data_IF_588827406276
#
_entry.id   IF_588827406276
#
_cell.length_a   1.000
_cell.length_b   1.000
_cell.length_c   1.000
_cell.angle_alpha   90.00
_cell.angle_beta   90.00
_cell.angle_gamma   90.00
#
_symmetry.space_group_name_H-M   'P 1'
#
loop_
_entity.id
_entity.type
_entity.pdbx_description
1 polymer ?
#
# COMPACT_ATOMS: atom_id res chain seq x y z
N UNK A 1 21.64 -33.99 18.64
CA UNK A 1 22.56 -33.46 20.20
C UNK A 1 21.52 -32.21 20.26
N UNK A 2 20.90 -32.06 20.86
CA UNK A 2 20.11 -31.63 22.30
C UNK A 2 20.86 -30.32 22.40
N UNK A 3 20.19 -29.27 22.35
CA UNK A 3 20.69 -28.27 23.12
C UNK A 3 20.20 -28.17 24.56
N UNK A 4 20.74 -27.46 25.26
CA UNK A 4 20.14 -27.77 26.86
C UNK A 4 19.09 -26.44 26.90
N UNK A 5 18.14 -27.27 28.48
CA UNK A 5 17.37 -25.99 28.46
C UNK A 5 17.39 -24.77 29.33
N UNK A 6 16.80 -23.58 29.33
CA UNK A 6 17.34 -22.13 29.84
C UNK A 6 16.58 -22.33 30.60
N UNK A 7 17.14 -21.69 32.19
CA UNK A 7 16.43 -21.80 33.48
C UNK A 7 15.09 -21.01 33.85
N UNK A 8 14.35 -20.86 34.82
CA UNK A 8 13.61 -20.31 34.48
C UNK A 8 13.42 -18.56 35.52
N UNK A 9 12.86 -17.93 34.91
CA UNK A 9 12.97 -16.62 35.30
C UNK A 9 12.17 -16.04 36.47
N UNK A 10 12.82 -15.31 37.12
CA UNK A 10 12.30 -15.02 38.56
C UNK A 10 11.04 -14.70 39.12
N UNK A 11 10.66 -15.22 39.77
CA UNK A 11 9.39 -15.30 40.11
C UNK A 11 8.63 -13.74 40.75
N UNK A 12 7.38 -13.92 40.24
CA UNK A 12 6.28 -13.03 40.60
C UNK A 12 5.89 -12.62 42.04
N UNK A 13 6.32 -11.62 42.55
CA UNK A 13 5.74 -10.89 44.02
C UNK A 13 4.24 -10.92 44.25
N UNK A 14 3.83 -12.25 45.19
CA UNK A 14 2.08 -11.87 45.21
C UNK A 14 1.41 -10.70 45.78
N UNK A 15 0.09 -10.63 45.45
CA UNK A 15 -0.97 -10.44 46.60
C UNK A 15 -1.38 -8.77 46.56
N UNK A 16 -2.53 -9.17 46.33
CA UNK A 16 -3.91 -7.90 47.02
C UNK A 16 -4.65 -6.99 46.14
N UNK A 17 -5.57 -6.92 45.64
CA UNK A 17 -6.81 -6.85 46.98
C UNK A 17 -7.89 -6.38 45.47
N UNK A 18 -9.37 -6.95 46.54
CA UNK A 18 -10.24 -6.65 45.03
C UNK A 18 -11.07 -5.28 44.70
N UNK A 19 -11.70 -5.07 43.88
CA UNK A 19 -12.45 -3.42 43.21
C UNK A 19 -13.64 -4.49 44.17
N UNK A 20 -14.35 -3.11 44.11
CA UNK A 20 -15.63 -2.90 44.86
C UNK A 20 -16.43 -2.43 43.37
N UNK A 21 -17.66 -3.09 43.49
CA UNK A 21 -18.29 -2.75 41.86
C UNK A 21 -19.57 -1.54 42.21
N UNK A 22 -20.36 -1.31 41.85
CA UNK A 22 -21.05 0.39 41.36
C UNK A 22 -22.27 0.77 42.33
N UNK A 23 -22.34 1.45 42.79
CA UNK A 23 -23.00 2.72 43.78
C UNK A 23 -22.76 4.07 43.88
N UNK A 24 -22.99 4.82 43.78
CA UNK A 24 -22.84 6.47 44.60
C UNK A 24 -23.39 7.51 43.29
N UNK A 25 -23.60 8.42 43.76
CA UNK A 25 -24.74 9.24 43.63
C UNK A 25 -24.09 10.23 42.51
N UNK A 26 -25.08 10.47 41.42
CA UNK A 26 -24.58 11.45 40.32
C UNK A 26 -24.84 12.99 40.93
N UNK A 27 -23.73 13.57 40.36
CA UNK A 27 -23.79 15.20 40.82
C UNK A 27 -24.67 16.41 39.89
N UNK A 28 -25.41 17.61 40.57
CA UNK A 28 -25.91 18.00 39.55
C UNK A 28 -25.48 18.79 38.48
N UNK A 29 -26.23 19.08 37.48
CA UNK A 29 -25.82 19.59 36.39
C UNK A 29 -25.40 20.97 36.28
N UNK A 30 -24.37 21.72 35.56
CA UNK A 30 -23.86 23.13 35.47
C UNK A 30 -24.55 23.71 34.25
N UNK A 31 -24.73 25.06 34.56
CA UNK A 31 -25.79 25.76 33.53
C UNK A 31 -24.59 26.18 31.98
N UNK A 32 -25.72 26.33 31.00
CA UNK A 32 -25.20 26.99 29.96
C UNK A 32 -24.79 28.25 29.92
N UNK A 33 -23.70 27.81 28.59
CA UNK A 33 -22.91 29.64 28.55
C UNK A 33 -23.94 30.37 27.90
N UNK A 34 -24.09 31.60 28.64
CA UNK A 34 -25.19 33.00 27.87
C UNK A 34 -24.19 33.78 27.23
N UNK A 35 -25.10 34.23 26.22
CA UNK A 35 -24.17 34.72 25.22
C UNK A 35 -23.62 36.21 25.43
N UNK A 36 -22.48 36.81 24.44
CA UNK A 36 -21.63 37.76 24.44
C UNK A 36 -22.28 38.95 25.16
N UNK A 37 -21.35 39.97 25.86
CA UNK A 37 -21.93 41.51 26.20
C UNK A 37 -22.07 42.53 24.91
N UNK A 38 -22.60 43.51 24.95
CA UNK A 38 -22.86 44.30 23.90
C UNK A 38 -21.20 45.36 24.34
N UNK A 39 -20.81 45.61 23.12
CA UNK A 39 -19.83 46.71 22.70
C UNK A 39 -18.40 46.85 21.86
N UNK A 40 -18.53 46.23 21.20
CA UNK A 40 -17.28 46.29 19.71
C UNK A 40 -18.52 46.29 18.44
N UNK A 41 -18.55 47.45 17.88
CA UNK A 41 -18.67 47.79 16.29
C UNK A 41 -18.09 47.33 15.17
N UNK A 42 -18.86 46.78 14.54
CA UNK A 42 -18.99 46.05 13.17
C UNK A 42 -18.19 46.74 12.74
N UNK A 43 -16.78 47.32 11.61
CA UNK A 43 -16.10 48.05 10.96
C UNK A 43 -17.36 48.00 9.22
N UNK A 44 -17.66 49.25 9.18
CA UNK A 44 -18.55 48.96 8.15
C UNK A 44 -18.25 48.72 6.43
N UNK A 45 -18.84 47.67 6.17
CA UNK A 45 -19.00 47.47 4.49
C UNK A 45 -18.84 45.93 3.77
N UNK A 46 -18.94 44.67 4.04
CA UNK A 46 -19.61 44.04 3.54
C UNK A 46 -21.03 43.37 2.94
N UNK A 47 -21.63 43.78 2.09
CA UNK A 47 -23.15 43.38 2.56
C UNK A 47 -23.34 41.67 2.24
N UNK A 48 -24.66 41.45 2.94
CA UNK A 48 -24.95 39.92 2.70
C UNK A 48 -25.29 39.62 1.60
N UNK A 49 -24.29 38.85 0.87
CA UNK A 49 -24.03 37.80 -0.14
C UNK A 49 -25.21 36.81 0.26
N UNK A 50 -26.31 36.69 -0.81
CA UNK A 50 -27.20 35.38 -0.49
C UNK A 50 -26.32 34.10 -0.41
N UNK A 51 -26.45 33.24 0.21
CA UNK A 51 -25.98 31.93 0.67
C UNK A 51 -26.72 31.18 -0.52
N UNK A 52 -25.95 30.19 -0.59
CA UNK A 52 -25.69 28.87 -1.65
C UNK A 52 -27.25 28.63 -1.66
N UNK A 53 -27.92 28.47 -2.56
CA UNK A 53 -29.43 28.04 -2.56
C UNK A 53 -29.05 26.46 -2.95
N UNK A 54 -29.86 25.46 -2.57
CA UNK A 54 -30.26 24.07 -2.33
C UNK A 54 -29.06 23.64 -3.74
N UNK A 55 -28.21 23.05 -3.83
CA UNK A 55 -27.65 22.10 -4.82
C UNK A 55 -28.66 21.55 -5.38
N UNK A 56 -28.70 21.31 -7.07
CA UNK A 56 -29.69 20.40 -7.79
C UNK A 56 -28.97 18.99 -7.64
N UNK A 57 -30.42 18.31 -8.10
CA UNK A 57 -29.44 16.64 -7.67
C UNK A 57 -28.58 16.39 -9.09
N UNK A 58 -27.66 15.90 -8.77
CA UNK A 58 -26.65 15.22 -9.53
C UNK A 58 -27.48 14.22 -10.80
N UNK A 59 -27.98 14.10 -11.92
CA UNK A 59 -28.18 14.38 -13.02
C UNK A 59 -29.38 14.01 -14.06
N UNK A 60 -29.52 15.32 -14.48
CA UNK A 60 -30.56 16.23 -15.02
C UNK A 60 -29.82 16.25 -16.60
N UNK A 61 -30.15 15.76 -17.50
CA UNK A 61 -29.85 16.02 -19.18
C UNK A 61 -29.23 18.11 -19.21
N UNK A 62 -28.57 18.14 -19.58
CA UNK A 62 -27.93 19.43 -20.24
C UNK A 62 -28.64 20.27 -20.66
N UNK A 63 -29.75 21.89 -20.93
CA UNK A 63 -30.49 22.29 -21.32
C UNK A 63 -29.46 22.47 -22.80
N UNK A 64 -30.27 22.62 -24.03
CA UNK A 64 -30.48 22.98 -25.36
C UNK A 64 -29.18 24.02 -25.46
N UNK A 65 -28.20 24.00 -26.56
CA UNK A 65 -27.23 25.08 -26.72
C UNK A 65 -28.32 25.57 -27.28
N UNK A 66 -28.44 27.43 -26.66
CA UNK A 66 -28.69 28.41 -27.35
C UNK A 66 -29.15 29.39 -26.41
N UNK A 67 -28.62 29.17 -25.25
CA UNK A 67 -29.09 30.76 -24.42
C UNK A 67 -27.68 32.03 -24.86
N UNK A 68 -28.45 33.17 -24.79
CA UNK A 68 -27.19 34.10 -25.61
C UNK A 68 -26.21 34.36 -23.59
N UNK A 69 -25.42 34.88 -24.52
CA UNK A 69 -23.90 34.69 -23.14
C UNK A 69 -24.03 36.37 -22.84
N UNK A 70 -24.69 36.69 -21.39
CA UNK A 70 -24.79 38.30 -21.16
C UNK A 70 -23.35 38.20 -21.41
N UNK A 71 -23.00 40.09 -21.30
CA UNK A 71 -21.98 40.94 -20.97
C UNK A 71 -20.77 40.61 -20.01
N UNK A 72 -19.83 39.76 -20.57
CA UNK A 72 -18.39 39.36 -19.41
C UNK A 72 -18.27 41.04 -19.09
N UNK A 73 -17.70 41.02 -17.37
CA UNK A 73 -17.03 41.39 -16.74
C UNK A 73 -15.58 41.48 -16.83
N UNK A 74 -14.74 42.20 -16.82
CA UNK A 74 -13.51 42.52 -17.22
C UNK A 74 -12.80 41.37 -16.06
N UNK A 75 -11.87 40.58 -15.48
CA UNK A 75 -11.44 40.08 -14.78
C UNK A 75 -10.38 41.23 -14.41
N UNK A 76 -10.27 41.43 -13.29
CA UNK A 76 -9.02 42.22 -12.41
C UNK A 76 -7.39 41.92 -12.82
N UNK A 77 -6.79 42.92 -13.05
CA UNK A 77 -5.42 42.47 -13.71
C UNK A 77 -4.85 41.64 -12.31
N UNK A 78 -4.41 40.79 -12.70
CA UNK A 78 -3.37 39.68 -11.74
C UNK A 78 -1.95 40.88 -11.16
N UNK A 79 -1.30 40.71 -10.35
CA UNK A 79 -0.57 41.56 -9.35
C UNK A 79 0.87 41.04 -10.25
N UNK A 80 1.57 42.07 -9.96
CA UNK A 80 2.99 41.71 -10.87
C UNK A 80 3.95 40.71 -10.16
N UNK A 81 4.96 40.00 -11.38
CA UNK A 81 5.52 39.09 -11.34
C UNK A 81 6.85 39.80 -9.90
N UNK A 82 7.11 39.29 -8.71
CA UNK A 82 7.97 39.71 -7.65
C UNK A 82 7.83 39.95 -6.27
N UNK A 83 6.19 39.87 -5.91
CA UNK A 83 5.99 39.52 -4.75
C UNK A 83 6.24 38.17 -4.13
N UNK A 84 7.44 37.80 -3.35
CA UNK A 84 7.57 37.11 -2.45
C UNK A 84 6.94 37.21 -1.26
N UNK A 85 6.29 36.73 -0.25
CA UNK A 85 5.74 36.87 0.98
C UNK A 85 6.73 36.85 1.74
N UNK A 86 6.90 37.85 2.83
CA UNK A 86 7.85 37.40 4.29
C UNK A 86 7.59 36.42 4.83
N UNK A 87 8.26 35.09 5.20
CA UNK A 87 8.18 34.65 5.89
C UNK A 87 7.88 34.90 7.59
N UNK A 88 6.78 34.58 8.22
CA UNK A 88 6.63 34.81 9.92
C UNK A 88 7.87 34.57 10.10
N UNK A 89 8.09 35.71 11.65
CA UNK A 89 8.79 35.41 12.42
C UNK A 89 8.58 34.58 13.46
N UNK A 90 9.72 33.42 13.78
CA UNK A 90 9.56 32.64 14.80
C UNK A 90 9.84 33.05 16.21
N UNK A 91 8.69 33.13 17.35
CA UNK A 91 8.76 33.20 18.39
C UNK A 91 8.83 32.22 19.84
N UNK A 92 10.45 32.07 20.08
CA UNK A 92 10.37 32.11 21.49
C UNK A 92 9.93 29.93 21.51
N UNK A 93 10.65 28.88 20.90
CA UNK A 93 10.75 27.35 21.48
C UNK A 93 11.39 26.61 21.26
N UNK A 94 12.67 27.71 20.16
CA UNK A 94 14.34 26.31 20.29
C UNK A 94 15.07 26.35 21.43
N UNK A 95 14.69 26.66 22.10
CA UNK A 95 16.03 26.51 23.91
C UNK A 95 15.25 24.83 24.61
N UNK A 96 14.20 24.98 24.32
CA UNK A 96 13.71 23.63 25.10
C UNK A 96 13.73 22.41 24.07
N UNK A 97 13.81 22.52 23.23
CA UNK A 97 14.07 21.30 21.95
C UNK A 97 15.54 21.13 22.31
N UNK A 98 16.68 21.86 22.15
CA UNK A 98 17.94 21.62 22.01
C UNK A 98 18.52 21.30 23.11
N UNK A 99 17.81 21.57 24.55
CA UNK A 99 17.71 20.93 25.89
C UNK A 99 17.62 19.18 26.09
N UNK A 100 16.34 19.21 25.43
CA UNK A 100 15.93 17.42 25.53
C UNK A 100 16.35 16.76 24.06
N UNK A 101 17.08 16.96 23.29
CA UNK A 101 17.88 16.66 22.17
C UNK A 101 19.51 16.46 22.66
N UNK A 102 19.44 17.23 23.35
CA UNK A 102 21.10 17.16 24.41
C UNK A 102 21.19 15.83 25.50
N UNK A 103 20.27 16.00 26.10
CA UNK A 103 19.52 15.11 27.02
C UNK A 103 19.88 13.78 26.62
N UNK A 104 18.89 13.35 25.20
CA UNK A 104 18.75 11.87 24.27
C UNK A 104 20.17 12.11 23.70
N UNK A 105 21.08 12.61 23.46
CA UNK A 105 22.00 12.19 22.66
C UNK A 105 23.27 12.24 24.03
N UNK A 106 23.31 12.24 25.20
CA UNK A 106 24.39 11.89 25.81
C UNK A 106 23.44 10.84 26.93
N UNK A 107 22.56 10.92 26.88
CA UNK A 107 21.55 9.18 27.33
C UNK A 107 22.53 8.26 26.27
N UNK A 108 22.07 8.45 25.28
CA UNK A 108 22.65 7.35 24.34
C UNK A 108 24.15 6.77 24.04
N UNK A 109 24.87 8.17 23.92
CA UNK A 109 26.43 7.79 24.28
C UNK A 109 26.68 7.21 26.25
N UNK A 110 26.29 7.51 26.70
CA UNK A 110 26.75 7.01 28.03
C UNK A 110 26.13 5.54 28.41
N UNK A 111 24.97 5.23 27.70
CA UNK A 111 24.88 3.58 27.68
C UNK A 111 25.72 2.64 26.84
N UNK A 112 26.29 3.34 25.83
CA UNK A 112 27.50 2.67 24.83
C UNK A 112 28.33 2.66 25.41
N UNK A 113 29.21 3.78 26.32
CA UNK A 113 30.27 3.78 27.09
C UNK A 113 30.14 2.58 27.95
N UNK A 114 28.98 2.32 29.01
CA UNK A 114 28.74 1.39 29.94
C UNK A 114 28.58 0.17 29.63
N UNK A 115 28.24 -0.20 27.92
CA UNK A 115 28.10 -1.36 27.46
C UNK A 115 29.63 -1.34 26.52
N UNK A 116 30.64 -0.81 26.43
CA UNK A 116 31.83 -1.44 26.19
C UNK A 116 32.75 -1.72 26.79
N UNK A 117 32.50 -1.16 28.39
CA UNK A 117 33.44 -1.03 30.03
C UNK A 117 32.83 -2.58 30.14
N UNK A 118 31.88 -3.20 29.91
CA UNK A 118 31.76 -4.80 30.74
C UNK A 118 32.31 -5.80 29.46
N UNK A 119 32.79 -5.56 28.70
CA UNK A 119 32.85 -5.81 27.70
C UNK A 119 35.04 -6.75 27.69
N UNK A 120 35.65 -6.07 28.67
CA UNK A 120 37.20 -6.44 28.63
C UNK A 120 37.75 -7.06 29.56
N UNK A 121 36.64 -7.80 30.57
CA UNK A 121 37.35 -8.63 31.22
C UNK A 121 37.20 -9.83 31.19
N UNK A 122 37.63 -10.88 30.45
CA UNK A 122 38.68 -12.18 30.89
C UNK A 122 39.69 -13.07 29.82
N UNK A 123 40.52 -12.79 29.99
CA UNK A 123 41.82 -13.32 28.94
C UNK A 123 42.69 -13.59 30.01
N UNK A 124 42.60 -14.81 30.49
CA UNK A 124 44.35 -15.59 30.49
C UNK A 124 44.08 -17.16 30.31
N UNK A 125 44.28 -17.14 29.26
CA UNK A 125 45.77 -18.69 28.96
C UNK A 125 45.67 -19.86 29.91
N UNK A 126 45.81 -21.05 29.89
CA UNK A 126 47.23 -22.14 29.55
C UNK A 126 46.77 -23.28 28.55
N UNK A 127 47.47 -23.95 27.96
CA UNK A 127 47.74 -24.46 27.15
C UNK A 127 47.71 -26.36 27.00
N UNK A 128 47.41 -27.43 25.95
CA UNK A 128 47.56 -28.15 25.87
C UNK A 128 47.36 -29.91 26.23
N UNK A 129 46.26 -30.13 25.39
CA UNK A 129 46.91 -31.78 24.54
C UNK A 129 45.38 -32.21 23.70
N UNK A 130 45.41 -32.88 23.05
CA UNK A 130 44.72 -33.97 22.35
C UNK A 130 44.36 -34.24 21.43
N UNK A 131 44.70 -34.58 19.90
CA UNK A 131 44.35 -35.53 19.16
C UNK A 131 42.98 -35.40 18.16
N UNK A 132 43.24 -34.66 17.08
CA UNK A 132 42.13 -35.23 15.99
C UNK A 132 42.24 -36.55 15.13
N UNK A 133 40.67 -37.22 14.97
CA UNK A 133 40.69 -38.26 13.85
C UNK A 133 39.73 -37.70 12.73
N UNK A 134 40.40 -37.45 11.35
CA UNK A 134 39.97 -36.91 10.22
C UNK A 134 39.01 -38.56 9.83
N UNK A 135 37.76 -37.91 9.10
CA UNK A 135 37.64 -38.37 7.83
C UNK A 135 36.78 -37.47 6.61
N UNK A 136 37.19 -37.91 5.48
CA UNK A 136 37.13 -37.79 3.87
C UNK A 136 35.90 -37.61 3.57
N UNK A 137 34.76 -36.66 3.05
CA UNK A 137 34.08 -37.34 1.63
C UNK A 137 34.65 -36.92 0.10
N UNK A 138 34.35 -37.95 -0.97
CA UNK A 138 34.79 -37.54 -1.91
C UNK A 138 34.02 -37.00 -2.73
N UNK A 139 34.75 -36.11 -3.48
CA UNK A 139 34.24 -35.20 -4.86
C UNK A 139 34.16 -35.85 -6.07
N UNK A 140 33.24 -35.74 -7.16
CA UNK A 140 33.60 -36.36 -8.17
C UNK A 140 32.96 -35.36 -9.28
N UNK A 141 34.45 -34.93 -10.37
CA UNK A 141 34.17 -34.14 -11.43
C UNK A 141 33.88 -35.16 -12.26
N UNK A 142 33.51 -34.76 -13.43
CA UNK A 142 34.01 -35.43 -14.72
C UNK A 142 33.88 -34.53 -15.96
N UNK A 143 35.47 -34.24 -16.34
CA UNK A 143 35.38 -33.19 -17.92
C UNK A 143 35.01 -34.30 -18.84
N UNK A 144 34.43 -33.57 -20.28
CA UNK A 144 34.21 -34.77 -21.13
C UNK A 144 35.61 -34.01 -22.93
N UNK A 145 36.29 -34.98 -23.48
CA UNK A 145 36.91 -34.89 -23.90
C UNK A 145 36.63 -35.10 -25.73
N UNK A 146 36.66 -34.63 -26.57
CA UNK A 146 36.56 -34.57 -27.66
C UNK A 146 37.55 -35.82 -28.42
N UNK A 147 36.56 -37.08 -29.39
CA UNK A 147 37.36 -37.37 -30.44
C UNK A 147 36.42 -37.77 -31.45
N UNK A 148 36.92 -38.02 -32.70
CA UNK A 148 36.06 -38.13 -34.23
C UNK A 148 37.31 -39.53 -34.42
N UNK A 149 35.95 -40.33 -35.03
CA UNK A 149 35.86 -40.95 -36.17
C UNK A 149 34.93 -41.38 -36.95
N UNK A 150 35.27 -41.52 -38.27
CA UNK A 150 34.43 -41.56 -39.61
C UNK A 150 34.02 -43.12 -39.66
N UNK A 151 32.76 -43.64 -40.58
CA UNK A 151 32.74 -44.45 -41.23
C UNK A 151 31.20 -44.64 -41.77
N UNK A 152 31.28 -44.63 -43.59
CA UNK A 152 29.96 -44.80 -44.05
C UNK A 152 29.13 -45.80 -44.68
N UNK A 153 28.22 -46.33 -44.28
CA UNK A 153 27.14 -46.15 -45.43
C UNK A 153 25.70 -46.53 -45.43
N UNK A 154 24.48 -47.13 -45.99
CA UNK A 154 23.51 -46.55 -46.34
C UNK A 154 22.62 -47.12 -45.61
N UNK A 155 21.06 -46.48 -45.72
CA UNK A 155 19.77 -47.26 -45.65
C UNK A 155 18.63 -46.34 -46.14
N UNK A 156 17.92 -46.52 -47.26
CA UNK A 156 17.30 -45.60 -48.19
C UNK A 156 15.83 -46.58 -47.65
N UNK A 157 14.92 -45.33 -47.44
CA UNK A 157 13.78 -45.44 -47.48
C UNK A 157 12.74 -43.77 -47.35
N UNK A 158 12.46 -43.67 -48.82
CA UNK A 158 11.32 -43.33 -48.99
C UNK A 158 10.75 -42.34 -48.05
N UNK A 159 10.05 -40.96 -49.00
CA UNK A 159 9.30 -40.08 -48.29
C UNK A 159 8.21 -40.47 -48.96
N UNK A 160 7.04 -40.29 -48.64
CA UNK A 160 5.50 -40.47 -48.92
C UNK A 160 5.05 -39.22 -49.11
N UNK A 161 5.08 -38.13 -49.69
CA UNK A 161 4.49 -36.86 -50.03
C UNK A 161 2.62 -37.45 -50.12
N UNK A 162 2.21 -36.96 -48.97
CA UNK A 162 0.57 -37.03 -49.26
C UNK A 162 -0.12 -35.38 -48.98
N UNK A 163 -0.20 -34.60 -50.53
CA UNK A 163 -1.08 -33.40 -50.26
C UNK A 163 -2.32 -33.65 -49.74
N UNK A 164 -2.35 -33.19 -48.93
CA UNK A 164 -3.98 -33.02 -48.04
C UNK A 164 -4.72 -31.61 -48.65
N UNK A 165 -5.38 -31.05 -49.47
CA UNK A 165 -6.06 -29.82 -49.46
C UNK A 165 -6.72 -30.05 -48.51
N UNK A 166 -6.56 -29.24 -47.64
CA UNK A 166 -7.97 -29.37 -46.45
C UNK A 166 -8.72 -28.10 -46.88
N UNK A 167 -10.11 -28.05 -47.74
CA UNK A 167 -10.87 -27.06 -47.28
C UNK A 167 -11.02 -25.99 -45.82
N UNK A 168 -10.76 -25.10 -46.74
CA UNK A 168 -10.70 -23.83 -45.25
C UNK A 168 -12.28 -23.77 -44.82
N UNK A 169 -12.70 -24.20 -43.81
CA UNK A 169 -13.33 -24.25 -42.80
C UNK A 169 -13.67 -22.48 -42.52
N UNK A 170 -14.94 -22.53 -42.52
CA UNK A 170 -15.52 -20.93 -41.91
C UNK A 170 -14.51 -20.69 -41.05
N UNK A 171 -13.83 -19.72 -40.87
CA UNK A 171 -13.04 -18.92 -39.78
C UNK A 171 -14.46 -18.21 -38.64
N UNK A 172 -14.69 -19.10 -38.08
CA UNK A 172 -15.90 -18.80 -36.87
C UNK A 172 -14.58 -17.67 -35.93
N UNK A 173 -14.11 -16.56 -36.07
CA UNK A 173 -13.35 -15.64 -35.13
C UNK A 173 -14.19 -16.06 -33.97
N UNK A 174 -14.30 -16.51 -32.94
CA UNK A 174 -14.64 -16.28 -31.72
C UNK A 174 -13.60 -15.00 -30.93
N UNK A 175 -14.84 -14.11 -30.64
CA UNK A 175 -14.48 -13.18 -30.18
C UNK A 175 -13.54 -13.57 -28.74
N UNK A 176 -12.03 -13.65 -28.42
CA UNK A 176 -11.36 -13.49 -27.75
C UNK A 176 -12.15 -13.09 -26.55
N UNK A 177 -12.05 -13.76 -25.25
CA UNK A 177 -12.35 -13.72 -24.25
C UNK A 177 -11.91 -12.28 -23.37
N UNK A 178 -12.18 -11.97 -22.40
CA UNK A 178 -11.44 -10.89 -21.61
C UNK A 178 -9.91 -11.54 -21.22
N UNK A 179 -8.88 -11.06 -21.37
CA UNK A 179 -7.36 -11.60 -21.57
C UNK A 179 -6.67 -10.04 -20.38
N UNK A 180 -5.42 -10.14 -19.86
CA UNK A 180 -4.61 -9.60 -19.38
C UNK A 180 -3.99 -9.03 -20.22
N UNK A 181 -3.56 -7.73 -20.30
CA UNK A 181 -2.40 -7.00 -21.31
C UNK A 181 -1.32 -6.43 -20.58
N UNK A 182 -0.25 -7.12 -20.87
CA UNK A 182 1.33 -6.47 -21.01
C UNK A 182 1.45 -5.80 -21.18
N UNK A 183 1.09 -4.77 -20.30
CA UNK A 183 1.16 -3.11 -20.86
C UNK A 183 1.48 -2.29 -19.49
N UNK A 184 2.61 -1.28 -19.29
CA UNK A 184 2.26 -0.44 -18.37
C UNK A 184 1.52 0.76 -18.82
N UNK A 185 2.65 1.77 -19.19
CA UNK A 185 1.43 2.88 -19.22
C UNK A 185 0.36 3.24 -20.88
N UNK A 186 0.17 2.05 -21.24
CA UNK A 186 -0.63 2.00 -22.24
C UNK A 186 -1.70 0.82 -22.14
N UNK A 187 -1.96 0.37 -20.96
CA UNK A 187 -2.35 -0.56 -20.25
C UNK A 187 -4.15 0.07 -20.56
N UNK A 188 -4.85 -1.10 -21.27
CA UNK A 188 -6.67 -0.32 -21.19
C UNK A 188 -7.03 -0.20 -19.91
N UNK A 189 -6.96 -0.67 -19.02
CA UNK A 189 -7.20 0.29 -17.75
C UNK A 189 -7.15 1.11 -17.78
N UNK A 190 -6.51 2.03 -18.18
CA UNK A 190 -6.25 3.80 -18.82
C UNK A 190 -6.75 4.33 -19.66
N UNK A 191 -7.52 3.65 -20.63
CA UNK A 191 -7.69 4.28 -21.77
C UNK A 191 -9.59 5.21 -21.33
N UNK A 192 -10.05 5.00 -20.48
CA UNK A 192 -11.30 5.97 -20.44
C UNK A 192 -10.72 6.77 -19.40
N UNK A 193 -10.98 8.10 -19.76
CA UNK A 193 -11.13 9.01 -18.72
C UNK A 193 -12.11 9.50 -17.80
N UNK A 194 -13.03 8.58 -18.15
CA UNK A 194 -13.85 8.91 -17.19
C UNK A 194 -14.30 7.70 -16.41
N UNK A 195 -13.97 6.35 -16.38
CA UNK A 195 -13.91 5.35 -15.44
C UNK A 195 -13.26 5.52 -14.06
N UNK A 196 -14.07 5.22 -13.07
CA UNK A 196 -13.71 5.15 -11.35
C UNK A 196 -14.17 4.48 -11.07
N UNK A 197 -14.03 3.82 -9.82
CA UNK A 197 -14.89 2.75 -9.10
C UNK A 197 -16.38 3.01 -8.59
N UNK A 198 -16.98 2.44 -8.77
CA UNK A 198 -18.41 2.29 -8.96
C UNK A 198 -18.99 2.56 -6.98
N UNK A 199 -19.68 3.40 -7.11
CA UNK A 199 -19.72 4.12 -5.43
C UNK A 199 -20.59 2.44 -4.77
N UNK A 200 -20.59 1.96 -3.78
CA UNK A 200 -21.06 0.75 -3.39
C UNK A 200 -20.88 0.44 -1.83
N UNK A 201 -22.01 0.55 -1.04
CA UNK A 201 -22.08 0.06 0.13
C UNK A 201 -21.62 -0.92 0.25
N UNK A 202 -20.40 -1.02 0.98
CA UNK A 202 -19.40 -2.61 1.61
C UNK A 202 -20.06 -2.91 3.08
N UNK A 203 -20.65 -4.08 3.01
CA UNK A 203 -21.69 -4.50 4.55
C UNK A 203 -20.09 -5.43 5.43
N UNK A 204 -19.73 -4.78 6.15
CA UNK A 204 -18.11 -5.40 6.99
C UNK A 204 -18.83 -6.08 7.78
N UNK A 205 -18.30 -7.08 8.39
CA UNK A 205 -18.63 -7.61 10.06
C UNK A 205 -17.69 -6.91 10.83
N UNK A 206 -18.53 -6.86 11.99
CA UNK A 206 -17.22 -6.59 12.97
C UNK A 206 -15.93 -7.20 12.97
N UNK A 207 -15.20 -5.87 13.39
CA UNK A 207 -13.59 -6.19 13.65
C UNK A 207 -13.23 -6.68 14.98
N UNK A 208 -11.90 -7.77 14.83
CA UNK A 208 -11.31 -8.14 16.30
C UNK A 208 -9.87 -8.62 15.71
N UNK A 209 -9.27 -8.40 15.91
CA UNK A 209 -7.49 -8.91 16.42
C UNK A 209 -7.76 -10.83 16.30
N UNK A 210 -8.42 -11.33 15.61
CA UNK A 210 -8.46 -13.04 15.46
C UNK A 210 -8.31 -13.06 14.02
N UNK A 211 -7.35 -14.52 13.83
CA UNK A 211 -7.46 -14.64 12.29
C UNK A 211 -8.77 -15.22 11.88
N UNK A 212 -9.53 -15.64 12.65
CA UNK A 212 -10.95 -16.28 12.06
C UNK A 212 -12.49 -15.07 11.86
N UNK A 213 -12.21 -13.51 12.53
CA UNK A 213 -13.25 -12.59 12.50
C UNK A 213 -12.02 -11.69 11.58
N UNK A 214 -10.95 -11.71 11.70
CA UNK A 214 -10.14 -10.91 10.58
C UNK A 214 -9.95 -11.54 9.37
N UNK A 215 -10.14 -12.86 9.06
CA UNK A 215 -10.63 -13.30 7.51
C UNK A 215 -12.15 -13.10 7.04
N UNK A 216 -12.85 -13.86 8.32
CA UNK A 216 -14.14 -12.87 7.90
C UNK A 216 -14.16 -11.51 7.18
N UNK A 217 -13.90 -10.50 8.03
CA UNK A 217 -13.90 -8.81 7.59
C UNK A 217 -13.20 -8.84 6.02
N UNK A 218 -11.91 -9.05 5.97
CA UNK A 218 -11.61 -9.07 4.84
C UNK A 218 -12.18 -10.14 3.31
N UNK A 219 -12.45 -10.79 3.82
CA UNK A 219 -13.23 -11.58 2.42
C UNK A 219 -14.42 -10.68 2.42
N UNK A 220 -15.33 -10.01 3.46
CA UNK A 220 -16.25 -9.24 2.66
C UNK A 220 -15.29 -8.00 1.97
N UNK A 221 -14.44 -7.46 2.68
CA UNK A 221 -14.01 -6.00 1.79
C UNK A 221 -13.69 -7.08 0.63
N UNK A 222 -12.90 -7.90 0.36
CA UNK A 222 -12.64 -8.34 -1.21
C UNK A 222 -13.86 -8.43 -1.95
N UNK A 223 -14.88 -8.94 -1.23
CA UNK A 223 -16.15 -8.94 -2.12
C UNK A 223 -16.97 -7.39 -2.73
N UNK A 224 -16.69 -6.77 -1.89
CA UNK A 224 -16.83 -5.32 -1.68
C UNK A 224 -16.32 -4.42 -2.79
N UNK A 225 -15.09 -4.18 -2.80
CA UNK A 225 -13.73 -4.22 -3.70
C UNK A 225 -14.48 -4.97 -5.46
N UNK A 226 -14.49 -6.40 -5.26
CA UNK A 226 -14.96 -6.70 -6.46
C UNK A 226 -15.91 -6.77 -7.20
N UNK A 227 -17.04 -5.86 -6.64
CA UNK A 227 -18.13 -5.58 -6.85
C UNK A 227 -17.71 -4.27 -7.45
N UNK A 228 -16.84 -3.49 -7.09
CA UNK A 228 -16.44 -1.88 -7.45
C UNK A 228 -15.67 -2.02 -8.62
N UNK A 229 -14.71 -2.89 -8.78
CA UNK A 229 -13.76 -2.83 -9.62
C UNK A 229 -14.48 -3.70 -11.26
N UNK A 230 -15.00 -4.82 -10.67
CA UNK A 230 -15.79 -5.82 -11.95
C UNK A 230 -16.32 -4.72 -13.00
N UNK A 231 -17.33 -4.35 -12.95
CA UNK A 231 -18.40 -3.19 -14.21
C UNK A 231 -17.14 -2.83 -15.09
N UNK A 232 -15.76 -2.35 -14.61
CA UNK A 232 -14.90 -1.30 -15.18
C UNK A 232 -13.86 -2.15 -16.27
N UNK A 233 -13.63 -3.20 -15.36
CA UNK A 233 -12.60 -4.09 -16.13
C UNK A 233 -13.31 -4.90 -17.03
N UNK A 234 -14.42 -5.50 -17.29
CA UNK A 234 -15.80 -5.84 -17.58
C UNK A 234 -15.37 -4.79 -18.94
N UNK A 235 -15.82 -3.13 -18.78
CA UNK A 235 -15.82 -2.40 -19.74
C UNK A 235 -14.65 -2.04 -20.45
N UNK A 236 -13.10 -2.59 -20.33
CA UNK A 236 -12.16 -2.75 -21.03
C UNK A 236 -11.60 -4.04 -21.35
N UNK A 237 -12.69 -5.03 -21.48
CA UNK A 237 -12.29 -6.57 -21.89
C UNK A 237 -11.10 -6.92 -21.03
N UNK A 238 -11.03 -6.45 -19.89
CA UNK A 238 -9.98 -7.01 -19.01
C UNK A 238 -10.58 -8.00 -18.02
N UNK A 239 -9.90 -9.62 -17.43
CA UNK A 239 -10.22 -10.52 -17.04
C UNK A 239 -10.75 -10.04 -15.67
N UNK A 240 -11.42 -11.39 -14.94
CA UNK A 240 -12.13 -10.33 -13.21
C UNK A 240 -11.84 -12.41 -12.88
N UNK A 241 -11.01 -11.67 -11.41
CA UNK A 241 -11.45 -12.91 -10.45
C UNK A 241 -11.31 -12.44 -9.28
N UNK A 242 -12.12 -12.97 -8.26
CA UNK A 242 -11.88 -12.47 -6.83
C UNK A 242 -10.42 -13.28 -6.23
N UNK A 243 -9.71 -12.42 -5.52
CA UNK A 243 -8.90 -13.31 -4.74
C UNK A 243 -8.93 -13.60 -3.47
N UNK A 244 -8.15 -14.89 -3.26
CA UNK A 244 -8.49 -15.56 -2.04
C UNK A 244 -7.27 -14.68 -0.93
N UNK A 245 -8.26 -14.97 0.38
CA UNK A 245 -7.73 -14.17 1.55
C UNK A 245 -7.19 -14.47 2.50
N UNK A 246 -6.02 -14.66 3.34
CA UNK A 246 -5.59 -15.34 4.23
C UNK A 246 -4.78 -14.17 5.18
N UNK A 247 -5.61 -14.35 6.77
CA UNK A 247 -5.26 -13.41 7.77
C UNK A 247 -4.80 -14.26 8.62
N UNK A 248 -3.69 -14.92 9.15
CA UNK A 248 -3.12 -15.51 10.08
C UNK A 248 -2.87 -14.61 11.46
N UNK A 249 -3.11 -15.33 12.63
CA UNK A 249 -2.21 -14.44 14.10
C UNK A 249 -1.14 -14.23 13.50
N UNK A 250 -0.13 -14.69 13.21
CA UNK A 250 0.95 -14.68 12.75
C UNK A 250 1.85 -14.70 11.82
N UNK A 251 2.54 -14.09 11.06
CA UNK A 251 3.42 -14.22 9.64
C UNK A 251 4.23 -15.82 9.66
N UNK A 252 4.34 -15.67 10.95
CA UNK A 252 4.93 -17.13 10.82
C UNK A 252 4.11 -18.87 10.51
N UNK A 253 2.99 -18.11 10.51
CA UNK A 253 2.22 -19.14 10.39
C UNK A 253 1.81 -19.16 8.36
N UNK A 254 2.63 -18.22 8.32
CA UNK A 254 2.10 -18.36 6.98
C UNK A 254 2.82 -19.07 5.49
N UNK A 255 1.93 -19.80 4.76
CA UNK A 255 2.18 -20.44 3.60
C UNK A 255 2.28 -20.14 2.38
N UNK A 256 3.26 -19.17 1.04
CA UNK A 256 3.16 -18.83 0.37
C UNK A 256 4.11 -19.32 -0.95
N UNK A 257 3.74 -19.03 -2.28
CA UNK A 257 4.48 -19.61 -3.54
C UNK A 257 5.18 -18.01 -3.30
N UNK A 258 4.57 -17.06 -2.97
CA UNK A 258 5.68 -15.73 -3.08
C UNK A 258 6.82 -15.10 -1.65
N UNK A 259 6.33 -16.26 -0.96
CA UNK A 259 7.14 -16.08 0.46
C UNK A 259 8.51 -16.16 0.17
N UNK A 260 9.11 -14.52 0.23
CA UNK A 260 10.17 -13.55 0.45
C UNK A 260 10.37 -14.05 2.20
N UNK A 261 11.33 -13.77 2.37
CA UNK A 261 12.19 -13.31 3.93
C UNK A 261 12.15 -12.35 3.63
N UNK A 262 10.88 -11.31 4.05
CA UNK A 262 11.26 -9.90 4.09
C UNK A 262 10.30 -9.07 5.44
N UNK A 263 10.46 -8.13 5.67
CA UNK A 263 10.02 -7.06 6.63
C UNK A 263 8.40 -6.85 5.81
N UNK A 264 7.73 -7.18 5.44
CA UNK A 264 6.37 -6.72 4.34
C UNK A 264 5.21 -6.56 6.05
N UNK A 265 4.31 -5.68 5.58
CA UNK A 265 2.81 -5.50 6.77
C UNK A 265 2.18 -6.42 6.07
N UNK A 266 1.51 -6.81 4.80
CA UNK A 266 1.13 -7.65 4.12
C UNK A 266 0.95 -7.73 2.49
N UNK A 267 0.85 -8.61 1.96
CA UNK A 267 0.79 -8.63 0.50
C UNK A 267 0.46 -9.25 -0.16
N UNK A 268 0.09 -9.24 -1.55
CA UNK A 268 -0.71 -9.70 -2.70
C UNK A 268 0.38 -10.84 -3.51
N UNK A 269 0.17 -12.26 -3.57
CA UNK A 269 0.84 -12.97 -4.15
C UNK A 269 0.36 -13.49 -5.58
N UNK A 270 0.94 -13.15 -6.62
CA UNK A 270 0.21 -13.05 -8.30
C UNK A 270 0.58 -14.72 -8.55
N UNK A 271 1.07 -15.44 -7.96
CA UNK A 271 1.65 -16.64 -8.43
C UNK A 271 0.43 -17.30 -7.41
N UNK A 272 -0.85 -17.37 -6.97
CA UNK A 272 -1.76 -18.16 -5.93
C UNK A 272 -3.06 -17.11 -6.29
N UNK A 273 -2.91 -15.61 -7.06
CA UNK A 273 -4.19 -15.26 -6.57
C UNK A 273 -4.23 -14.88 -5.09
N UNK A 274 -3.82 -14.86 -4.00
CA UNK A 274 -3.90 -14.78 -2.39
C UNK A 274 -3.26 -13.34 -2.01
N UNK A 275 -4.05 -12.66 -1.50
CA UNK A 275 -3.89 -11.59 -0.50
C UNK A 275 -3.59 -12.07 1.04
N UNK A 276 -2.36 -11.46 1.39
CA UNK A 276 -2.17 -12.14 2.99
C UNK A 276 -2.13 -11.28 3.76
N UNK A 277 -2.57 -11.35 4.98
CA UNK A 277 -2.82 -10.06 6.10
C UNK A 277 -2.23 -10.74 7.64
N UNK A 278 -1.43 -10.57 7.76
CA UNK A 278 -0.82 -11.46 9.14
C UNK A 278 -1.07 -10.14 10.26
N UNK A 279 -1.63 -10.77 11.16
CA UNK A 279 -2.31 -9.81 11.95
C UNK A 279 -1.11 -9.17 12.83
N UNK A 280 0.14 -9.63 13.26
CA UNK A 280 1.33 -9.05 14.23
C UNK A 280 1.93 -8.30 12.97
N UNK A 281 1.43 -8.37 11.60
CA UNK A 281 2.66 -6.99 10.94
C UNK A 281 1.98 -6.25 10.22
N UNK A 282 0.75 -5.99 10.33
CA UNK A 282 -0.22 -5.51 10.37
C UNK A 282 0.02 -4.33 11.48
N UNK A 283 0.39 -4.20 12.79
CA UNK A 283 0.46 -3.26 13.64
C UNK A 283 -0.55 -3.57 14.34
N UNK A 284 -1.72 -4.95 14.41
CA UNK A 284 -2.91 -4.73 15.14
C UNK A 284 -3.31 -4.33 17.05
N UNK A 285 -1.65 -4.36 17.65
CA UNK A 285 -1.55 -3.69 18.87
C UNK A 285 -1.04 -2.03 19.08
N UNK A 286 -0.42 -1.76 17.57
CA UNK A 286 -0.44 -0.23 17.62
C UNK A 286 -1.76 0.20 17.24
N UNK A 287 -2.39 -0.17 16.40
CA UNK A 287 -3.89 0.62 15.61
C UNK A 287 -5.54 0.17 16.62
N UNK A 288 -5.16 -0.40 17.71
CA UNK A 288 -6.24 -1.86 17.72
C UNK A 288 -7.69 -2.06 17.02
N UNK A 289 -8.30 -1.38 17.87
CA UNK A 289 -9.71 -0.92 17.03
C UNK A 289 -9.85 -0.14 15.61
N UNK A 290 -9.13 0.29 15.80
CA UNK A 290 -9.15 1.43 13.80
C UNK A 290 -8.93 0.33 12.83
N UNK A 291 -9.92 -0.29 12.63
CA UNK A 291 -10.17 -1.61 11.29
C UNK A 291 -10.07 -0.76 10.06
N UNK A 292 -10.22 0.29 10.05
CA UNK A 292 -9.91 1.31 8.83
C UNK A 292 -9.14 1.37 8.31
N UNK A 293 -7.91 1.41 9.46
CA UNK A 293 -6.33 1.46 8.74
C UNK A 293 -6.03 0.13 8.11
N UNK A 294 -6.30 -0.97 8.33
CA UNK A 294 -6.19 -2.19 8.13
C UNK A 294 -6.97 -2.53 6.73
N UNK A 295 -8.13 -2.05 6.66
CA UNK A 295 -9.01 -1.75 5.15
C UNK A 295 -8.38 -1.33 4.71
N UNK A 296 -7.86 0.31 4.44
CA UNK A 296 -7.03 0.70 3.73
C UNK A 296 -5.85 -0.30 3.11
N UNK A 297 -5.03 -0.76 3.88
CA UNK A 297 -3.70 -1.61 3.93
C UNK A 297 -4.32 -2.99 2.84
N UNK A 298 -5.70 -3.34 3.18
CA UNK A 298 -6.26 -4.08 2.39
C UNK A 298 -6.44 -4.27 0.81
N UNK A 299 -7.12 -2.52 0.63
CA UNK A 299 -7.42 -2.26 -0.67
C UNK A 299 -6.29 -1.91 -1.68
N UNK A 300 -4.82 -1.45 -0.90
CA UNK A 300 -3.52 -1.31 -1.24
C UNK A 300 -3.06 -2.88 -2.06
N UNK A 301 -3.46 -3.70 -1.20
CA UNK A 301 -3.36 -5.39 -1.65
C UNK A 301 -3.82 -5.64 -2.91
N UNK A 302 -5.67 -5.24 -2.71
CA UNK A 302 -5.80 -5.44 -4.04
C UNK A 302 -5.66 -4.45 -4.98
N UNK A 303 -5.27 -3.90 -4.85
CA UNK A 303 -4.88 -2.76 -5.74
C UNK A 303 -3.22 -4.00 -6.99
N UNK A 304 -2.78 -4.16 -6.29
CA UNK A 304 -2.11 -5.66 -6.55
C UNK A 304 -2.57 -6.66 -7.67
N UNK A 305 -3.39 -7.08 -6.55
CA UNK A 305 -4.94 -8.30 -7.34
C UNK A 305 -5.41 -7.48 -8.90
N UNK A 306 -5.78 -6.38 -8.83
CA UNK A 306 -5.96 -5.45 -10.45
C UNK A 306 -4.44 -5.01 -11.30
N UNK A 307 -3.46 -4.42 -10.65
CA UNK A 307 -2.71 -4.78 -11.60
C UNK A 307 -1.89 -6.49 -12.54
N UNK A 308 -2.15 -7.34 -11.56
CA UNK A 308 -1.93 -9.12 -11.71
C UNK A 308 -2.96 -8.97 -12.74
N UNK A 309 -4.43 -8.78 -12.41
CA UNK A 309 -5.81 -9.15 -13.42
C UNK A 309 -5.39 -8.23 -14.78
N UNK A 310 -4.82 -7.11 -14.73
CA UNK A 310 -4.62 -6.48 -15.91
C UNK A 310 -3.41 -6.64 -16.83
N UNK A 311 -2.29 -7.59 -16.14
CA UNK A 311 -1.00 -7.72 -16.92
C UNK A 311 -0.02 -6.82 -16.88
N UNK A 312 0.22 -5.74 -16.03
CA UNK A 312 0.68 -4.60 -15.42
C UNK A 312 2.32 -4.81 -15.00
N UNK A 313 1.44 -6.15 -13.62
CA UNK A 313 2.27 -6.41 -13.01
C UNK A 313 3.88 -7.41 -13.64
N UNK A 314 2.74 -7.99 -14.54
CA UNK A 314 3.74 -9.56 -15.52
C UNK A 314 4.63 -8.46 -16.21
N UNK A 315 4.08 -7.32 -16.80
CA UNK A 315 5.00 -6.49 -17.45
C UNK A 315 6.19 -5.64 -17.02
N UNK A 316 5.83 -5.19 -15.52
CA UNK A 316 6.37 -4.44 -15.09
C UNK A 316 7.95 -5.44 -14.41
N UNK A 317 7.61 -6.79 -14.02
CA UNK A 317 8.44 -7.75 -13.44
C UNK A 317 9.79 -8.10 -14.78
N UNK A 318 9.06 -7.64 -15.71
CA UNK A 318 10.27 -8.41 -16.81
C UNK A 318 10.81 -6.85 -17.19
N UNK A 319 10.02 -5.74 -17.43
CA UNK A 319 11.09 -4.58 -17.77
C UNK A 319 12.05 -4.08 -16.04
N UNK A 320 11.50 -4.78 -14.78
CA UNK A 320 12.53 -4.64 -13.94
C UNK A 320 13.60 -5.52 -14.30
N UNK A 321 13.66 -6.66 -14.45
CA UNK A 321 14.28 -7.88 -14.77
C UNK A 321 15.47 -7.43 -15.90
N UNK A 322 15.40 -6.76 -16.96
CA UNK A 322 15.91 -6.30 -17.97
C UNK A 322 16.29 -5.47 -17.90
N UNK A 323 15.69 -4.39 -16.96
CA UNK A 323 16.91 -3.34 -16.53
C UNK A 323 18.27 -3.33 -15.24
N UNK A 324 17.40 -4.73 -14.52
CA UNK A 324 18.06 -5.06 -13.36
C UNK A 324 17.31 -4.42 -12.19
N UNK A 325 17.19 -5.46 -11.10
CA UNK A 325 16.87 -5.48 -10.15
C UNK A 325 17.11 -4.06 -9.08
N UNK A 326 17.94 -4.37 -8.90
CA UNK A 326 18.54 -2.86 -7.87
C UNK A 326 19.27 -1.75 -8.61
N UNK A 327 18.76 -1.44 -9.72
CA UNK A 327 19.25 -0.47 -10.41
C UNK A 327 17.89 0.82 -10.23
N UNK A 328 18.95 1.99 -9.97
CA UNK A 328 18.22 3.10 -10.56
C UNK A 328 16.70 2.97 -10.89
N UNK A 329 16.54 2.78 -12.18
CA UNK A 329 15.68 2.30 -12.95
C UNK A 329 14.26 1.43 -12.67
N UNK A 330 15.51 -0.27 -11.97
CA UNK A 330 14.59 -1.38 -11.60
C UNK A 330 13.34 -0.65 -10.28
N UNK A 331 14.37 0.27 -9.66
CA UNK A 331 13.45 0.55 -7.96
C UNK A 331 12.50 1.82 -8.56
N UNK A 332 12.73 2.62 -9.44
CA UNK A 332 11.98 3.47 -9.65
C UNK A 332 10.52 2.72 -10.53
N UNK A 333 10.61 0.91 -10.95
CA UNK A 333 9.77 0.48 -11.47
C UNK A 333 8.87 -0.25 -10.58
N UNK A 334 9.80 -0.07 -9.62
CA UNK A 334 8.75 -0.87 -8.20
C UNK A 334 8.06 0.51 -7.56
N UNK A 335 8.47 1.49 -7.25
CA UNK A 335 8.06 2.42 -6.88
C UNK A 335 6.59 2.89 -7.66
N UNK A 336 6.69 2.83 -8.77
CA UNK A 336 5.73 3.41 -9.86
C UNK A 336 4.42 2.63 -9.98
N UNK A 337 4.64 0.90 -9.89
CA UNK A 337 3.79 -0.27 -9.49
C UNK A 337 3.20 0.19 -7.81
N UNK A 338 3.77 0.11 -7.12
CA UNK A 338 3.86 0.81 -5.77
C UNK A 338 2.61 1.88 -5.73
N UNK A 339 3.66 3.02 -6.13
CA UNK A 339 2.22 4.37 -5.98
C UNK A 339 0.78 4.18 -6.45
N UNK A 340 0.88 3.42 -7.45
CA UNK A 340 -0.45 2.72 -8.77
C UNK A 340 -1.44 2.01 -7.55
N UNK A 341 -1.08 1.07 -6.93
CA UNK A 341 -1.47 0.26 -6.16
C UNK A 341 -2.19 1.33 -4.67
N UNK A 342 -1.15 2.11 -4.50
CA UNK A 342 -1.86 3.41 -3.44
C UNK A 342 -2.63 4.05 -4.04
N UNK A 343 -2.61 4.64 -5.26
CA UNK A 343 -3.59 5.33 -5.97
C UNK A 343 -4.99 4.78 -6.09
N UNK A 344 -4.85 3.01 -6.12
CA UNK A 344 -6.42 2.40 -6.40
C UNK A 344 -7.06 2.49 -4.67
N UNK A 345 -5.93 2.29 -3.69
CA UNK A 345 -6.59 1.92 -2.25
C UNK A 345 -7.60 3.80 -2.11
N UNK A 346 -6.92 4.49 -2.34
CA UNK A 346 -6.61 6.40 -2.42
C UNK A 346 -8.77 6.19 -2.96
N UNK A 347 -8.51 5.76 -3.89
CA UNK A 347 -10.33 5.51 -5.00
C UNK A 347 -11.06 4.91 -4.33
N UNK A 348 -10.85 3.26 -3.88
CA UNK A 348 -11.61 3.13 -2.71
C UNK A 348 -11.84 3.61 -1.67
N UNK A 349 -11.14 4.57 -0.95
CA UNK A 349 -11.41 5.55 0.42
C UNK A 349 -12.27 6.46 -0.46
N UNK A 350 -12.29 7.10 -1.16
CA UNK A 350 -12.97 8.34 -1.58
C UNK A 350 -14.16 7.73 -1.82
N UNK A 351 -14.55 6.68 -2.91
CA UNK A 351 -15.64 6.30 -2.93
C UNK A 351 -16.26 5.61 -1.90
N UNK A 352 -15.57 5.17 -0.77
CA UNK A 352 -16.06 4.72 0.75
C UNK A 352 -16.59 5.71 1.58
N UNK A 353 -16.00 6.72 1.61
CA UNK A 353 -16.55 8.64 2.10
C UNK A 353 -17.92 8.78 1.47
N UNK A 354 -17.87 8.58 -0.07
CA UNK A 354 -19.00 8.81 -0.46
C UNK A 354 -20.08 8.42 -0.25
N UNK A 355 -20.02 6.67 -0.06
CA UNK A 355 -21.26 6.11 0.70
C UNK A 355 -21.77 6.28 2.01
N UNK A 356 -20.64 6.53 2.82
CA UNK A 356 -20.64 7.02 4.33
C UNK A 356 -19.89 5.74 5.56
N UNK A 357 -19.13 5.23 4.77
CA UNK A 357 -18.68 3.76 5.08
C UNK A 357 -17.83 4.03 6.10
N UNK A 358 -17.01 5.46 6.32
CA UNK A 358 -16.20 6.24 7.43
C UNK A 358 -17.01 7.74 7.78
N UNK A 359 -16.34 7.89 8.63
CA UNK A 359 -16.78 9.29 9.77
C UNK A 359 -15.75 10.12 9.04
N UNK A 360 -15.41 11.31 9.26
CA UNK A 360 -14.83 12.23 8.91
C UNK A 360 -13.63 12.11 9.64
N UNK A 361 -14.09 11.55 11.38
CA UNK A 361 -12.43 11.56 11.97
C UNK A 361 -11.64 10.24 11.20
N UNK A 362 -11.92 9.58 11.33
CA UNK A 362 -11.22 8.24 10.39
C UNK A 362 -11.13 8.03 9.09
N UNK A 363 -12.00 9.45 8.01
CA UNK A 363 -10.93 9.64 7.11
C UNK A 363 -9.72 10.63 7.17
N UNK A 364 -10.03 11.78 7.76
CA UNK A 364 -8.74 12.65 8.37
C UNK A 364 -8.19 11.82 8.78
N UNK A 365 -8.06 10.67 9.36
CA UNK A 365 -7.10 9.59 10.19
C UNK A 365 -6.12 8.99 8.84
N UNK A 366 -6.76 8.52 8.41
CA UNK A 366 -6.43 7.29 7.23
C UNK A 366 -5.17 8.26 6.09
N UNK A 367 -5.72 9.72 5.73
CA UNK A 367 -5.26 10.93 4.99
C UNK A 367 -3.83 11.05 5.45
N UNK A 368 -3.65 11.36 7.16
CA UNK A 368 -2.45 11.79 7.52
C UNK A 368 -1.90 10.46 7.91
N UNK A 369 -2.18 9.05 8.13
CA UNK A 369 -1.22 8.05 7.97
C UNK A 369 -0.96 7.54 7.02
N UNK A 370 -1.05 8.05 5.07
CA UNK A 370 -0.67 7.16 4.66
C UNK A 370 0.72 8.68 4.60
N UNK A 371 0.71 9.97 4.54
CA UNK A 371 2.42 10.61 4.85
C UNK A 371 3.32 10.30 5.56
N UNK A 372 2.38 9.03 6.25
CA UNK A 372 3.80 8.40 7.10
C UNK A 372 4.40 7.40 6.97
N UNK A 373 3.60 6.49 5.91
CA UNK A 373 3.83 5.19 5.34
C UNK A 373 5.44 4.79 4.29
N UNK A 374 5.35 6.24 3.69
CA UNK A 374 6.97 5.81 3.03
C UNK A 374 8.10 5.65 3.12
N UNK A 375 9.11 5.44 2.10
CA UNK A 375 10.19 4.84 2.34
C UNK A 375 11.43 5.18 3.48
N UNK A 376 11.15 6.35 3.87
CA UNK A 376 11.70 7.19 4.88
C UNK A 376 11.13 6.49 6.84
N UNK A 377 10.37 5.58 6.49
CA UNK A 377 9.33 5.42 7.44
C UNK A 377 9.62 3.54 7.55
N UNK A 378 10.24 2.85 6.61
CA UNK A 378 11.00 1.50 6.62
C UNK A 378 13.01 1.30 7.14
N UNK A 379 12.66 1.03 8.27
CA UNK A 379 13.93 0.73 8.45
C UNK A 379 15.02 -0.60 7.77
N UNK A 380 14.12 -0.83 6.19
CA UNK A 380 14.96 -1.09 5.20
C UNK A 380 15.79 -0.61 4.09
N UNK A 381 16.30 -1.28 3.44
CA UNK A 381 16.92 -1.07 2.39
C UNK A 381 16.14 -1.01 1.08
N UNK A 382 15.05 -1.48 1.08
CA UNK A 382 14.25 -1.65 0.05
C UNK A 382 13.00 -0.03 -0.20
N UNK A 383 13.48 1.00 -0.92
CA UNK A 383 13.29 2.30 -1.07
C UNK A 383 11.95 1.81 -2.56
N UNK A 384 11.22 1.19 -2.26
CA UNK A 384 10.29 0.45 -3.46
C UNK A 384 8.70 1.74 -3.25
N UNK A 385 7.96 2.03 -2.17
CA UNK A 385 7.44 2.83 -1.79
C UNK A 385 7.48 4.26 -2.10
N UNK A 386 8.49 5.28 -2.82
CA UNK A 386 8.66 6.12 -2.78
C UNK A 386 8.81 7.45 -1.42
N UNK A 387 9.03 8.16 -1.23
CA UNK A 387 8.83 9.13 0.04
C UNK A 387 7.40 9.40 0.25
N UNK A 388 7.06 9.16 1.49
CA UNK A 388 6.09 9.56 2.36
C UNK A 388 5.25 10.63 1.67
N UNK A 389 5.65 11.85 1.05
CA UNK A 389 5.03 12.62 0.36
C UNK A 389 4.29 11.98 -0.98
N UNK A 390 5.08 11.38 -1.14
CA UNK A 390 4.62 11.12 -2.82
C UNK A 390 3.40 9.97 -2.73
N UNK A 391 3.71 8.99 -1.69
CA UNK A 391 2.91 8.08 -1.01
C UNK A 391 1.50 8.43 -0.03
N UNK A 392 1.78 9.54 0.11
CA UNK A 392 0.52 10.52 0.69
C UNK A 392 -0.18 10.71 -0.69
N UNK A 393 0.33 11.86 -1.28
CA UNK A 393 -0.34 12.13 -2.60
C UNK A 393 -0.82 11.68 -3.80
N UNK A 394 -0.31 10.65 -4.32
CA UNK A 394 -1.23 9.49 -5.00
C UNK A 394 -2.36 8.74 -4.16
N UNK A 395 -2.58 8.64 -3.03
CA UNK A 395 -3.98 8.20 -2.10
C UNK A 395 -4.62 9.37 -2.29
N UNK A 396 -4.15 10.25 -1.46
CA UNK A 396 -5.65 11.47 -1.32
C UNK A 396 -5.01 12.56 -2.08
N UNK A 397 -4.41 13.02 -2.81
CA UNK A 397 -4.53 13.92 -4.08
C UNK A 397 -4.95 13.68 -5.03
N UNK A 398 -4.39 12.29 -5.70
CA UNK A 398 -5.25 11.65 -6.68
C UNK A 398 -6.49 10.96 -6.34
N UNK A 399 -6.28 9.50 -6.04
CA UNK A 399 -7.25 8.17 -5.91
C UNK A 399 -8.20 8.91 -4.98
N UNK A 400 -7.90 9.31 -3.67
CA UNK A 400 -9.14 9.49 -2.77
C UNK A 400 -9.95 10.69 -3.79
N UNK A 401 -9.86 11.72 -4.23
CA UNK A 401 -10.15 13.24 -4.42
C UNK A 401 -10.62 12.89 -5.86
N UNK A 402 -10.23 11.75 -6.93
CA UNK A 402 -10.63 12.08 -8.12
C UNK A 402 -11.55 10.98 -8.34
N UNK A 403 -10.96 9.73 -7.79
CA UNK A 403 -11.79 8.36 -7.76
C UNK A 403 -11.38 8.28 -9.88
N UNK A 404 -10.62 8.08 -10.41
CA UNK A 404 -10.55 8.12 -11.73
C UNK A 404 -9.63 7.36 -11.98
N UNK A 405 -9.36 5.99 -13.12
CA UNK A 405 -8.60 5.13 -12.75
C UNK A 405 -6.91 5.55 -13.62
N UNK A 406 -7.33 6.55 -14.77
CA UNK A 406 -6.50 6.87 -15.60
C UNK A 406 -5.86 7.71 -15.06
N UNK A 407 -6.12 8.78 -13.95
CA UNK A 407 -5.25 9.78 -13.43
C UNK A 407 -4.22 8.64 -12.19
N UNK A 408 -4.38 7.46 -12.16
CA UNK A 408 -3.23 6.36 -11.27
C UNK A 408 -2.45 5.92 -12.41
N UNK A 409 -2.43 6.62 -13.51
CA UNK A 409 -1.28 5.80 -14.70
C UNK A 409 -0.01 6.36 -14.03
N UNK A 410 0.76 5.64 -12.95
CA UNK A 410 1.72 6.28 -12.52
C UNK A 410 2.99 6.41 -13.48
N UNK A 411 2.76 5.38 -14.49
CA UNK A 411 3.97 4.83 -15.68
C UNK A 411 4.24 6.38 -16.84
N UNK A 412 2.81 7.18 -16.34
CA UNK A 412 3.48 7.99 -17.35
C UNK A 412 3.92 9.36 -16.48
N UNK A 413 3.56 9.34 -15.23
CA UNK A 413 4.13 10.37 -14.40
C UNK A 413 5.84 10.64 -14.35
N UNK A 414 5.95 12.16 -14.15
CA UNK A 414 7.46 12.06 -14.05
C UNK A 414 8.26 11.64 -13.11
N UNK A 415 9.32 10.66 -13.16
CA UNK A 415 10.56 10.31 -11.99
C UNK A 415 10.42 10.62 -10.91
N UNK A 416 10.24 12.39 -10.70
CA UNK A 416 10.06 13.28 -9.27
C UNK A 416 8.75 13.00 -9.02
N UNK A 417 7.97 12.95 -9.20
CA UNK A 417 6.62 12.58 -9.02
C UNK A 417 6.45 10.95 -8.13
N UNK A 418 7.28 10.35 -7.90
CA UNK A 418 6.87 8.57 -8.08
C UNK A 418 8.10 8.46 -7.59
N UNK A 419 8.85 9.78 -6.79
CA UNK A 419 10.50 9.17 -6.14
C UNK A 419 10.17 8.78 -4.51
#
# INVERSE_FOLDING_TARGET
MNRPPYPPGPGRPPGGGPYPGPGGPVPPGRPGFGAPPPGYGVPPGYGAGAGPGPRPPYGAPLPPAGYPVGPRRPLPPLPPAGYYGRPPSSGGGGAAIAVVVALFVFGMVSALVVFATMADRDSDSTTAYGTTPSYTYPSTTSETTTAATTSANPTTSESLSASRTALAGPTTTVASGPTPVAATANNPLFANQNNGLINVRCDLPGWAASSTVATAFFNAASTCLGKMWQPMLRLQNLPFHAPKVVAPTHASDLSSPCSSSGNYAAFFCGANDTIYMPLDHIQTDVYGDRWYVYLEVFAHEYGHHVQSLTGIMDQQAQQREDLGDDSDKGLELSRRLELEAQCFAGMFVGSSIYVGLFTNDQAVFMQKDQYTRGDESQATDMHDHGIGQHYGDWFVNVGEKYNRVWRCNTWNAPSGDVS
#
